data_IF_576758076372
#
_entry.id   IF_576758076372
#
_cell.length_a   1.000
_cell.length_b   1.000
_cell.length_c   1.000
_cell.angle_alpha   90.00
_cell.angle_beta   90.00
_cell.angle_gamma   90.00
#
_symmetry.space_group_name_H-M   'P 1'
#
loop_
_entity.id
_entity.type
_entity.pdbx_description
1 polymer ?
#
# COMPACT_ATOMS: atom_id res chain seq x y z
N UNK A 1 -13.90 1.53 38.31
CA UNK A 1 -15.41 0.77 36.51
C UNK A 1 -15.54 2.54 36.19
N UNK A 2 -16.64 2.86 36.65
CA UNK A 2 -17.31 3.94 36.11
C UNK A 2 -16.30 5.07 35.92
N UNK A 3 -15.15 5.54 36.01
CA UNK A 3 -14.31 6.74 35.38
C UNK A 3 -13.97 6.05 33.50
N UNK A 4 -13.91 4.66 33.59
CA UNK A 4 -13.69 4.15 32.56
C UNK A 4 -14.38 3.65 31.26
N UNK A 5 -15.96 3.29 32.01
CA UNK A 5 -16.98 3.83 31.52
C UNK A 5 -17.71 4.90 31.12
N UNK A 6 -16.87 5.78 31.43
CA UNK A 6 -17.46 7.19 30.43
C UNK A 6 -16.23 7.99 29.59
N UNK A 7 -14.89 7.25 29.86
CA UNK A 7 -14.02 7.67 28.83
C UNK A 7 -14.51 6.52 27.59
N UNK A 8 -14.72 5.04 27.78
CA UNK A 8 -15.01 4.16 27.09
C UNK A 8 -16.34 4.64 26.11
N UNK A 9 -17.44 5.05 26.52
CA UNK A 9 -18.52 6.00 25.86
C UNK A 9 -18.21 7.46 25.27
N UNK A 10 -17.27 8.10 25.93
CA UNK A 10 -16.45 9.07 25.06
C UNK A 10 -15.61 8.79 23.51
N UNK A 11 -14.68 7.47 23.81
CA UNK A 11 -14.42 7.01 22.87
C UNK A 11 -14.91 6.10 21.72
N UNK A 12 -15.94 5.72 22.04
CA UNK A 12 -16.71 5.05 21.43
C UNK A 12 -17.66 6.27 20.43
N UNK A 13 -18.09 7.15 21.18
CA UNK A 13 -18.92 8.80 20.33
C UNK A 13 -17.38 9.19 19.27
N UNK A 14 -16.35 8.79 19.64
CA UNK A 14 -15.18 9.32 18.79
C UNK A 14 -15.05 8.47 17.65
N UNK A 15 -15.12 7.15 17.81
CA UNK A 15 -14.69 6.37 16.77
C UNK A 15 -15.50 5.60 15.68
N UNK A 16 -16.85 6.58 15.71
CA UNK A 16 -17.51 6.59 13.78
C UNK A 16 -17.69 7.87 13.79
N UNK A 17 -16.51 8.93 14.36
CA UNK A 17 -15.62 10.15 13.78
C UNK A 17 -14.79 9.99 13.13
N UNK A 18 -13.95 8.62 13.89
CA UNK A 18 -12.42 8.88 13.57
C UNK A 18 -11.95 7.15 13.52
N UNK A 19 -10.64 6.88 12.80
CA UNK A 19 -10.51 5.43 12.63
C UNK A 19 -9.78 5.14 13.71
N UNK A 20 -8.94 5.68 14.55
CA UNK A 20 -8.46 5.76 15.45
C UNK A 20 -8.61 6.37 17.16
N UNK A 21 -8.87 5.91 18.19
CA UNK A 21 -8.91 6.62 19.18
C UNK A 21 -7.41 5.95 20.54
N UNK A 22 -7.51 7.41 21.75
CA UNK A 22 -6.62 7.24 22.33
C UNK A 22 -7.38 6.85 23.65
N UNK A 23 -7.38 6.04 24.61
CA UNK A 23 -8.15 5.78 25.66
C UNK A 23 -7.14 6.44 27.16
N UNK A 24 -6.85 7.69 27.56
CA UNK A 24 -5.89 7.71 28.85
C UNK A 24 -6.34 7.64 30.19
N UNK A 25 -5.87 7.00 30.97
CA UNK A 25 -6.55 7.00 32.36
C UNK A 25 -5.72 7.49 33.46
N UNK A 26 -5.96 8.79 34.26
CA UNK A 26 -4.51 8.80 35.35
C UNK A 26 -4.34 8.07 36.51
N UNK A 27 -5.45 6.96 36.67
CA UNK A 27 -5.50 6.18 37.60
C UNK A 27 -6.71 5.18 37.38
N UNK A 28 -6.55 3.78 36.59
CA UNK A 28 -7.94 2.70 37.12
C UNK A 28 -7.79 1.57 38.08
N UNK A 29 -6.32 1.38 38.85
CA UNK A 29 -6.66 0.98 39.90
C UNK A 29 -4.98 1.12 40.64
N UNK A 30 -4.95 1.41 41.64
CA UNK A 30 -4.32 1.24 42.90
C UNK A 30 -2.87 2.23 42.67
N UNK A 31 -3.31 3.36 41.89
CA UNK A 31 -2.57 4.17 40.93
C UNK A 31 -1.66 4.60 40.23
N UNK A 32 -1.73 2.76 39.13
CA UNK A 32 -1.63 2.49 37.55
C UNK A 32 -2.20 3.57 37.13
N UNK A 33 -1.54 3.98 36.15
CA UNK A 33 -2.25 4.67 34.58
C UNK A 33 -2.71 3.63 33.77
N UNK A 34 -3.71 4.20 32.86
CA UNK A 34 -3.81 2.99 31.73
C UNK A 34 -4.14 4.08 30.70
N UNK A 35 -3.34 3.46 29.49
CA UNK A 35 -3.34 3.90 28.26
C UNK A 35 -3.47 2.69 26.91
N UNK A 36 -4.22 3.17 26.40
CA UNK A 36 -4.62 1.93 25.05
C UNK A 36 -5.30 2.75 23.89
N UNK A 37 -4.93 2.55 22.75
CA UNK A 37 -5.62 2.73 21.83
C UNK A 37 -5.88 1.70 21.18
N UNK A 38 -7.69 2.37 20.63
CA UNK A 38 -8.39 1.15 20.16
C UNK A 38 -8.83 1.98 18.51
N UNK A 39 -8.92 1.17 17.72
CA UNK A 39 -9.25 1.11 16.28
C UNK A 39 -10.88 1.04 16.01
N UNK A 40 -10.88 1.56 15.28
CA UNK A 40 -12.68 1.07 14.73
C UNK A 40 -12.99 -0.11 14.45
N UNK A 41 -11.87 -0.43 13.33
CA UNK A 41 -11.76 -1.78 13.35
C UNK A 41 -11.69 -3.36 14.52
N UNK A 42 -11.35 -3.11 15.12
CA UNK A 42 -11.09 -3.28 16.43
C UNK A 42 -12.24 -3.62 17.35
N UNK A 43 -13.00 -2.75 17.24
CA UNK A 43 -14.50 -1.91 18.36
C UNK A 43 -15.67 -2.36 17.19
N UNK A 44 -15.45 -2.64 15.95
CA UNK A 44 -16.42 -3.59 14.99
C UNK A 44 -16.31 -4.97 15.66
N UNK A 45 -15.27 -5.08 15.11
CA UNK A 45 -14.81 -7.23 15.55
C UNK A 45 -15.05 -7.59 16.96
N UNK A 46 -15.33 -6.79 18.37
CA UNK A 46 -15.59 -6.92 20.01
C UNK A 46 -17.36 -6.69 19.42
N UNK A 47 -18.13 -6.33 18.94
CA UNK A 47 -19.08 -5.74 18.67
C UNK A 47 -20.14 -6.39 17.75
N UNK A 48 -19.55 -7.24 16.79
CA UNK A 48 -19.95 -7.78 15.78
C UNK A 48 -21.92 -8.30 15.57
N UNK A 49 -21.54 -9.80 16.78
CA UNK A 49 -22.68 -10.15 17.30
C UNK A 49 -23.90 -9.24 17.41
N UNK A 50 -23.69 -8.47 18.31
CA UNK A 50 -24.60 -7.21 18.96
C UNK A 50 -25.19 -6.65 17.72
N UNK A 51 -24.29 -6.02 16.71
CA UNK A 51 -24.97 -5.35 15.54
C UNK A 51 -25.45 -6.51 14.59
N UNK A 52 -25.23 -8.30 14.64
CA UNK A 52 -26.08 -9.00 14.03
C UNK A 52 -27.30 -9.30 14.55
N UNK A 53 -27.76 -9.15 15.97
CA UNK A 53 -28.97 -9.52 17.01
C UNK A 53 -29.47 -8.19 16.51
N UNK A 54 -28.94 -7.01 16.41
CA UNK A 54 -29.70 -5.66 16.50
C UNK A 54 -30.70 -5.84 14.78
N UNK A 55 -29.52 -6.19 14.19
CA UNK A 55 -29.71 -5.75 12.06
C UNK A 55 -31.44 -6.95 12.45
N UNK A 56 -31.30 -8.30 12.51
CA UNK A 56 -31.92 -9.46 13.14
C UNK A 56 -33.51 -8.81 13.38
N UNK A 57 -33.25 -8.21 14.69
CA UNK A 57 -34.64 -7.28 15.47
C UNK A 57 -35.28 -6.62 14.70
N UNK A 58 -34.66 -5.61 13.96
CA UNK A 58 -34.90 -4.77 13.12
C UNK A 58 -35.98 -5.59 11.97
N UNK A 59 -34.99 -6.13 11.18
CA UNK A 59 -35.54 -7.08 10.38
C UNK A 59 -37.15 -7.72 10.53
N UNK A 60 -37.16 -8.48 11.58
CA UNK A 60 -38.48 -9.15 12.18
C UNK A 60 -39.49 -8.03 12.29
N UNK A 61 -39.12 -6.51 12.93
CA UNK A 61 -40.13 -5.84 13.45
C UNK A 61 -40.32 -5.38 12.05
N UNK A 62 -39.96 -5.18 10.63
CA UNK A 62 -40.30 -4.48 9.50
C UNK A 62 -41.34 -5.29 8.94
N UNK A 63 -40.79 -7.21 9.34
CA UNK A 63 -41.77 -8.19 8.83
C UNK A 63 -43.50 -8.17 9.46
N UNK A 64 -43.21 -8.17 10.94
CA UNK A 64 -44.35 -7.77 11.38
C UNK A 64 -45.21 -6.74 11.07
N UNK A 65 -44.21 -5.26 10.83
CA UNK A 65 -45.48 -4.28 10.41
C UNK A 65 -45.31 -3.99 9.12
N UNK A 66 -45.27 -5.30 7.89
CA UNK A 66 -45.72 -5.36 6.79
C UNK A 66 -44.93 -3.99 5.90
N UNK A 67 -44.10 -2.92 6.35
CA UNK A 67 -43.69 -1.77 5.61
C UNK A 67 -42.55 -2.37 4.96
N UNK A 68 -42.57 -2.30 3.49
CA UNK A 68 -41.15 -1.86 2.59
C UNK A 68 -40.28 -1.65 2.76
N UNK A 69 -39.23 -1.52 2.99
CA UNK A 69 -37.86 -1.26 3.47
C UNK A 69 -37.56 0.04 2.81
N UNK A 70 -37.66 0.44 1.91
CA UNK A 70 -37.50 1.75 1.75
C UNK A 70 -38.29 3.19 2.41
N UNK A 71 -39.30 2.62 3.08
CA UNK A 71 -40.16 3.66 4.33
C UNK A 71 -38.97 4.04 5.08
N UNK A 72 -38.05 2.88 5.69
CA UNK A 72 -37.57 2.97 6.72
C UNK A 72 -36.22 3.95 7.09
N UNK A 73 -35.95 4.74 6.04
CA UNK A 73 -34.85 4.87 5.84
C UNK A 73 -34.25 6.48 6.29
N UNK A 74 -35.51 7.52 6.36
CA UNK A 74 -35.38 8.53 7.01
C UNK A 74 -35.21 8.48 8.46
N UNK A 75 -36.21 7.21 9.10
CA UNK A 75 -35.76 7.16 10.28
C UNK A 75 -34.58 6.52 10.99
N UNK A 76 -34.25 5.54 10.22
CA UNK A 76 -32.93 5.00 10.39
C UNK A 76 -31.60 5.70 10.47
N UNK A 77 -31.56 6.67 9.48
CA UNK A 77 -30.90 7.98 9.47
C UNK A 77 -30.27 8.73 10.78
N UNK A 78 -31.43 9.25 11.26
CA UNK A 78 -30.94 9.87 12.42
C UNK A 78 -30.06 9.08 13.67
N UNK A 79 -30.80 7.82 13.95
CA UNK A 79 -30.46 6.80 15.14
C UNK A 79 -29.29 6.15 14.76
N UNK A 80 -28.30 6.10 14.15
CA UNK A 80 -27.29 5.19 13.86
C UNK A 80 -26.18 5.71 12.77
N UNK A 81 -25.00 5.51 13.25
CA UNK A 81 -23.77 6.33 12.69
C UNK A 81 -23.06 5.04 11.70
N UNK A 82 -22.28 5.22 10.50
CA UNK A 82 -21.65 4.92 9.50
C UNK A 82 -21.76 3.46 9.39
N UNK A 83 -21.38 2.38 10.27
CA UNK A 83 -20.74 1.06 10.41
C UNK A 83 -22.36 0.56 9.67
N UNK A 84 -23.36 0.58 10.50
CA UNK A 84 -24.50 -0.39 9.64
C UNK A 84 -24.93 0.02 8.30
N UNK A 85 -24.60 1.28 8.32
CA UNK A 85 -24.89 1.46 6.93
C UNK A 85 -23.95 1.06 5.49
N UNK A 86 -22.86 0.22 6.14
CA UNK A 86 -22.32 -0.60 5.13
C UNK A 86 -22.98 -2.03 4.90
N UNK A 87 -23.27 -2.20 5.94
CA UNK A 87 -23.97 -3.48 6.20
C UNK A 87 -25.06 -3.63 5.58
N UNK A 88 -25.96 -2.62 5.27
CA UNK A 88 -27.08 -2.60 4.80
C UNK A 88 -27.24 -2.47 3.09
N UNK A 89 -26.27 -1.58 2.74
CA UNK A 89 -25.76 -1.41 1.15
C UNK A 89 -25.65 -2.41 0.57
N UNK A 90 -24.75 -3.54 1.29
CA UNK A 90 -24.38 -5.02 0.71
C UNK A 90 -25.84 -5.72 1.26
N UNK A 91 -26.91 -5.84 2.06
CA UNK A 91 -27.85 -6.56 1.60
C UNK A 91 -28.88 -5.92 0.50
N UNK A 92 -29.04 -4.55 0.56
CA UNK A 92 -29.38 -3.42 -0.48
C UNK A 92 -29.30 -4.09 -2.06
N UNK A 93 -27.75 -4.40 -2.17
CA UNK A 93 -27.32 -5.15 -3.35
C UNK A 93 -27.36 -6.32 -3.40
N UNK A 94 -27.41 -7.37 -3.12
CA UNK A 94 -27.97 -8.98 -2.79
C UNK A 94 -29.16 -8.85 -3.43
N UNK A 95 -30.36 -8.05 -2.68
CA UNK A 95 -31.60 -8.01 -3.38
C UNK A 95 -31.65 -7.41 -5.31
N UNK A 96 -30.75 -6.19 -5.15
CA UNK A 96 -30.89 -6.07 -6.69
C UNK A 96 -30.34 -6.99 -7.70
N UNK A 97 -29.25 -7.96 -7.51
CA UNK A 97 -28.43 -9.06 -8.20
C UNK A 97 -29.83 -10.11 -8.65
N UNK A 98 -30.61 -10.75 -7.05
CA UNK A 98 -31.32 -11.35 -7.32
C UNK A 98 -32.48 -11.27 -8.27
N UNK A 99 -32.81 -10.09 -8.03
CA UNK A 99 -33.93 -9.14 -9.08
C UNK A 99 -33.48 -8.98 -10.61
N UNK A 100 -32.27 -9.32 -10.57
CA UNK A 100 -31.22 -9.51 -12.03
C UNK A 100 -31.75 -10.82 -12.82
N UNK A 101 -31.04 -11.89 -11.81
CA UNK A 101 -30.73 -13.29 -12.36
C UNK A 101 -32.59 -13.87 -12.49
N UNK A 102 -33.54 -13.48 -11.46
CA UNK A 102 -34.66 -14.03 -11.87
C UNK A 102 -35.37 -12.85 -13.62
N UNK A 103 -34.78 -11.94 -14.06
CA UNK A 103 -34.99 -11.20 -15.06
C UNK A 103 -34.17 -12.18 -16.19
N UNK A 104 -33.21 -12.34 -15.74
CA UNK A 104 -32.60 -13.06 -17.12
C UNK A 104 -33.39 -14.78 -17.29
N UNK A 105 -33.43 -15.40 -15.83
CA UNK A 105 -34.10 -16.78 -16.26
C UNK A 105 -35.53 -16.75 -16.72
N UNK A 106 -36.44 -16.05 -16.71
CA UNK A 106 -37.87 -15.27 -17.07
C UNK A 106 -37.73 -15.21 -18.72
N UNK A 107 -36.13 -14.37 -19.33
CA UNK A 107 -36.01 -14.23 -20.61
C UNK A 107 -35.68 -15.34 -21.20
N UNK A 108 -34.77 -16.39 -20.70
CA UNK A 108 -34.11 -17.66 -20.43
C UNK A 108 -35.14 -18.43 -21.21
N UNK A 109 -36.15 -18.57 -20.42
CA UNK A 109 -37.00 -19.17 -20.17
C UNK A 109 -38.06 -19.32 -21.71
N UNK A 110 -38.68 -17.86 -22.10
CA UNK A 110 -39.41 -17.68 -23.17
C UNK A 110 -37.97 -17.99 -24.21
N UNK A 111 -37.15 -18.21 -24.33
CA UNK A 111 -36.21 -18.16 -25.52
C UNK A 111 -36.06 -19.69 -25.99
N UNK A 112 -36.31 -20.30 -24.65
CA UNK A 112 -36.47 -21.46 -24.68
C UNK A 112 -37.48 -22.43 -25.60
N UNK A 113 -38.62 -21.95 -24.43
CA UNK A 113 -40.13 -21.89 -25.44
C UNK A 113 -40.07 -21.63 -26.67
N UNK A 114 -39.36 -20.59 -27.32
CA UNK A 114 -39.69 -20.23 -28.38
C UNK A 114 -39.01 -21.38 -29.54
N UNK A 115 -37.59 -21.89 -29.06
CA UNK A 115 -36.96 -23.06 -29.06
C UNK A 115 -37.62 -23.78 -29.63
N UNK A 116 -38.52 -24.66 -28.73
CA UNK A 116 -39.33 -25.63 -28.42
C UNK A 116 -40.15 -25.92 -29.61
N UNK A 117 -41.11 -24.86 -29.51
CA UNK A 117 -42.33 -24.43 -30.52
C UNK A 117 -41.38 -24.60 -32.10
N UNK A 118 -40.00 -24.26 -32.26
CA UNK A 118 -39.67 -24.35 -33.84
C UNK A 118 -39.50 -25.86 -33.99
N UNK A 119 -39.06 -26.70 -32.98
CA UNK A 119 -38.55 -27.83 -33.13
C UNK A 119 -39.97 -28.51 -33.32
N UNK A 120 -40.74 -28.68 -32.72
CA UNK A 120 -42.21 -28.94 -32.94
C UNK A 120 -42.68 -29.01 -34.71
N UNK A 121 -42.97 -27.97 -34.66
CA UNK A 121 -43.06 -27.66 -36.38
C UNK A 121 -42.25 -28.17 -36.82
N UNK A 122 -40.90 -28.55 -36.64
CA UNK A 122 -40.02 -29.36 -37.72
C UNK A 122 -39.99 -30.87 -37.65
N UNK A 123 -40.57 -30.82 -36.32
CA UNK A 123 -40.98 -32.62 -36.17
C UNK A 123 -42.21 -33.20 -37.20
N UNK A 124 -42.97 -32.14 -37.36
CA UNK A 124 -44.88 -32.33 -37.73
C UNK A 124 -43.92 -32.44 -39.41
N UNK A 125 -43.55 -31.35 -40.07
CA UNK A 125 -42.84 -31.26 -41.20
C UNK A 125 -42.53 -32.72 -41.43
N UNK A 126 -41.33 -33.36 -40.75
CA UNK A 126 -40.85 -34.24 -40.98
C UNK A 126 -41.46 -35.75 -40.88
N UNK A 127 -42.42 -35.82 -40.11
CA UNK A 127 -43.76 -36.86 -40.02
C UNK A 127 -44.80 -37.27 -41.20
N UNK A 128 -45.26 -35.87 -41.76
CA UNK A 128 -45.61 -35.53 -42.95
C UNK A 128 -44.85 -36.11 -44.16
N UNK A 129 -43.71 -35.80 -43.96
CA UNK A 129 -42.34 -37.00 -45.21
C UNK A 129 -42.61 -38.14 -45.11
N UNK A 130 -43.01 -38.83 -43.92
CA UNK A 130 -42.58 -39.99 -43.94
C UNK A 130 -43.96 -40.30 -44.23
N UNK A 131 -44.99 -40.27 -43.60
CA UNK A 131 -46.11 -40.79 -43.97
C UNK A 131 -46.77 -41.16 -45.55
N UNK A 132 -46.42 -40.00 -46.13
CA UNK A 132 -45.96 -40.08 -47.25
C UNK A 132 -45.27 -40.79 -48.37
N UNK A 133 -44.80 -41.63 -47.87
CA UNK A 133 -43.54 -42.95 -48.08
C UNK A 133 -43.94 -44.18 -47.23
N UNK A 134 -45.33 -44.43 -46.81
CA UNK A 134 -45.16 -45.80 -46.19
C UNK A 134 -46.33 -46.52 -46.86
N UNK A 135 -47.20 -46.23 -48.23
CA UNK A 135 -48.07 -46.49 -48.33
C UNK A 135 -48.18 -47.82 -49.42
N UNK A 136 -46.83 -48.32 -50.01
CA UNK A 136 -47.08 -49.46 -50.80
C UNK A 136 -47.11 -50.59 -49.92
N UNK A 137 -47.69 -51.45 -49.91
CA UNK A 137 -47.87 -53.28 -49.80
C UNK A 137 -48.21 -53.63 -48.58
N UNK A 138 -48.99 -54.73 -48.70
CA UNK A 138 -49.74 -55.90 -47.69
C UNK A 138 -50.52 -56.22 -48.47
N UNK A 139 -51.29 -57.69 -47.94
CA UNK A 139 -50.89 -58.74 -46.93
C UNK A 139 -50.73 -60.14 -47.65
N UNK A 140 -50.92 -61.49 -46.50
CA UNK A 140 -51.80 -62.75 -46.63
C UNK A 140 -51.05 -63.89 -47.04
N UNK A 141 -51.09 -65.04 -46.69
CA UNK A 141 -51.60 -65.54 -45.52
C UNK A 141 -51.37 -67.37 -45.44
N UNK A 142 -51.27 -68.14 -44.44
CA UNK A 142 -51.88 -69.37 -43.48
C UNK A 142 -52.39 -70.48 -44.60
N UNK A 143 -52.61 -71.70 -44.18
CA UNK A 143 -51.70 -72.81 -43.95
C UNK A 143 -52.82 -74.42 -44.44
N UNK A 144 -52.62 -75.24 -43.67
CA UNK A 144 -52.59 -76.47 -43.68
C UNK A 144 -52.37 -77.76 -44.96
N UNK A 145 -52.19 -78.62 -44.50
CA UNK A 145 -52.36 -80.19 -43.84
C UNK A 145 -53.75 -80.49 -44.48
N UNK A 146 -53.57 -82.33 -44.83
CA UNK A 146 -52.74 -83.39 -44.65
C UNK A 146 -53.69 -84.57 -46.03
N UNK A 147 -52.60 -85.16 -46.48
CA UNK A 147 -52.32 -86.84 -46.76
C UNK A 147 -51.69 -87.69 -47.21
N UNK A 148 -50.58 -86.69 -47.85
CA UNK A 148 -49.12 -87.30 -48.61
C UNK A 148 -47.96 -87.37 -47.39
N UNK A 149 -48.27 -86.94 -46.32
CA UNK A 149 -47.75 -86.86 -45.07
C UNK A 149 -46.81 -87.90 -44.78
N UNK A 150 -46.82 -89.51 -45.25
CA UNK A 150 -45.94 -90.29 -45.47
C UNK A 150 -45.18 -90.41 -46.50
N UNK A 151 -45.14 -90.08 -47.87
CA UNK A 151 -44.01 -90.38 -48.51
C UNK A 151 -43.40 -88.29 -48.63
N UNK A 152 -44.11 -87.55 -48.19
CA UNK A 152 -43.66 -86.29 -47.77
C UNK A 152 -42.82 -86.18 -46.31
N UNK A 153 -43.31 -87.11 -45.59
CA UNK A 153 -42.36 -87.24 -44.41
C UNK A 153 -41.14 -87.68 -44.73
N UNK A 154 -40.95 -88.81 -45.97
CA UNK A 154 -39.27 -89.65 -45.86
C UNK A 154 -39.02 -88.05 -47.06
N UNK A 155 -39.55 -87.76 -47.84
CA UNK A 155 -38.85 -86.34 -48.45
C UNK A 155 -38.05 -85.42 -48.26
N UNK A 156 -38.97 -84.90 -46.77
CA UNK A 156 -38.53 -84.10 -45.90
C UNK A 156 -37.88 -84.64 -44.95
N UNK A 157 -37.39 -86.06 -44.93
CA UNK A 157 -36.24 -85.96 -44.08
C UNK A 157 -35.15 -86.23 -44.84
N UNK A 158 -35.21 -86.39 -46.30
CA UNK A 158 -33.97 -86.83 -46.81
C UNK A 158 -33.93 -85.08 -47.27
N UNK A 159 -34.55 -84.19 -47.49
CA UNK A 159 -33.78 -82.17 -47.91
C UNK A 159 -34.06 -82.27 -46.68
N UNK A 160 -33.80 -82.24 -45.30
CA UNK A 160 -33.56 -82.50 -44.08
C UNK A 160 -31.98 -82.75 -43.84
N UNK A 161 -31.65 -84.06 -44.42
CA UNK A 161 -30.24 -84.55 -44.44
C UNK A 161 -29.75 -84.17 -45.44
N UNK A 162 -30.21 -83.24 -46.33
CA UNK A 162 -29.52 -82.47 -47.74
C UNK A 162 -29.02 -81.23 -47.30
N UNK A 163 -30.01 -80.46 -46.46
CA UNK A 163 -30.35 -79.30 -46.08
C UNK A 163 -28.93 -79.36 -44.63
N UNK A 164 -28.53 -80.11 -43.56
CA UNK A 164 -28.07 -80.70 -42.79
C UNK A 164 -26.71 -80.87 -43.10
N UNK A 165 -26.72 -81.71 -44.57
CA UNK A 165 -25.15 -81.71 -45.29
C UNK A 165 -24.66 -79.67 -45.12
N UNK A 166 -25.58 -79.48 -46.26
CA UNK A 166 -25.22 -77.73 -46.32
C UNK A 166 -25.05 -76.92 -45.29
N UNK A 167 -26.09 -77.20 -44.27
CA UNK A 167 -25.39 -76.52 -42.88
C UNK A 167 -24.11 -77.08 -42.21
N UNK A 168 -23.89 -77.89 -42.80
CA UNK A 168 -22.77 -78.89 -42.09
C UNK A 168 -21.23 -77.86 -42.52
N UNK A 169 -21.77 -77.19 -44.56
CA UNK A 169 -20.20 -76.88 -45.14
C UNK A 169 -20.94 -75.59 -44.76
N UNK A 170 -21.48 -74.88 -44.61
CA UNK A 170 -21.49 -73.51 -44.49
C UNK A 170 -21.14 -72.73 -42.86
N UNK A 171 -21.29 -74.28 -41.96
CA UNK A 171 -20.27 -74.38 -40.60
C UNK A 171 -18.86 -74.05 -40.76
N UNK A 172 -18.76 -75.40 -41.64
CA UNK A 172 -17.26 -75.26 -41.81
C UNK A 172 -16.18 -74.28 -42.70
N UNK A 173 -17.18 -73.07 -43.54
CA UNK A 173 -17.00 -72.02 -43.89
C UNK A 173 -16.84 -71.06 -42.84
N UNK A 174 -17.31 -70.98 -42.27
CA UNK A 174 -18.03 -69.86 -40.99
C UNK A 174 -16.56 -70.43 -39.81
N UNK A 175 -16.36 -71.42 -39.94
CA UNK A 175 -15.27 -71.83 -38.93
C UNK A 175 -14.16 -71.57 -39.19
N UNK A 176 -13.56 -71.51 -41.22
CA UNK A 176 -12.29 -70.92 -41.41
C UNK A 176 -12.14 -69.44 -41.70
N UNK A 177 -13.43 -68.92 -41.80
CA UNK A 177 -13.84 -66.99 -42.01
C UNK A 177 -13.43 -67.12 -40.72
N UNK A 178 -14.08 -67.18 -39.65
CA UNK A 178 -13.48 -66.90 -37.92
C UNK A 178 -11.75 -67.08 -37.92
N UNK A 179 -11.13 -68.15 -38.01
CA UNK A 179 -9.95 -68.63 -38.21
C UNK A 179 -9.39 -67.76 -38.92
N UNK A 180 -9.69 -67.23 -40.52
CA UNK A 180 -8.97 -65.69 -40.82
C UNK A 180 -9.16 -64.61 -40.31
N UNK A 181 -10.48 -64.55 -39.58
CA UNK A 181 -10.28 -63.27 -39.10
C UNK A 181 -9.88 -63.04 -37.86
N UNK A 182 -9.32 -64.06 -36.98
CA UNK A 182 -8.71 -64.32 -35.62
C UNK A 182 -7.09 -64.02 -36.33
N UNK A 183 -6.88 -64.47 -37.15
CA UNK A 183 -5.51 -64.67 -37.72
C UNK A 183 -4.86 -62.99 -38.34
N UNK A 184 -6.43 -62.51 -39.02
CA UNK A 184 -6.25 -60.98 -39.02
C UNK A 184 -6.25 -60.16 -38.22
N UNK A 185 -6.82 -60.19 -36.98
CA UNK A 185 -6.71 -59.55 -35.63
C UNK A 185 -6.00 -59.80 -34.92
N UNK A 186 -4.94 -60.94 -34.95
CA UNK A 186 -3.64 -61.04 -34.65
C UNK A 186 -2.59 -60.12 -35.12
N UNK A 187 -2.76 -59.99 -36.31
CA UNK A 187 -2.14 -59.20 -37.23
C UNK A 187 -2.18 -57.63 -37.01
N UNK A 188 -3.61 -57.25 -36.62
CA UNK A 188 -3.81 -55.95 -36.32
C UNK A 188 -3.20 -55.26 -35.02
N UNK A 189 -3.18 -57.12 -34.11
CA UNK A 189 -2.88 -56.31 -32.81
C UNK A 189 -1.47 -56.17 -32.43
N UNK A 190 -0.35 -56.71 -33.14
CA UNK A 190 0.92 -56.93 -33.27
C UNK A 190 1.62 -54.82 -33.92
N UNK A 191 0.75 -54.62 -34.91
CA UNK A 191 0.58 -53.34 -35.90
C UNK A 191 0.14 -52.83 -34.65
N UNK A 192 -0.99 -52.11 -33.76
CA UNK A 192 -1.30 -51.84 -33.03
C UNK A 192 -0.16 -51.29 -31.65
N UNK A 193 0.44 -52.46 -31.51
CA UNK A 193 1.40 -52.68 -30.57
C UNK A 193 2.65 -51.55 -30.47
N UNK A 194 2.96 -52.10 -31.54
CA UNK A 194 4.17 -51.53 -32.12
C UNK A 194 4.12 -49.92 -32.63
N UNK A 195 2.01 -49.62 -32.95
CA UNK A 195 1.97 -48.21 -33.15
C UNK A 195 1.64 -47.32 -31.90
N UNK A 196 1.18 -48.40 -30.90
CA UNK A 196 1.43 -47.81 -29.47
C UNK A 196 2.48 -47.02 -28.65
N UNK A 197 3.56 -47.82 -29.38
CA UNK A 197 4.73 -47.22 -28.31
C UNK A 197 5.26 -46.18 -29.29
N UNK A 198 4.88 -45.63 -30.22
CA UNK A 198 5.83 -44.37 -30.96
C UNK A 198 4.83 -43.71 -30.19
N UNK A 199 3.46 -43.80 -30.24
CA UNK A 199 2.34 -42.47 -29.87
C UNK A 199 2.42 -42.01 -28.25
N UNK A 200 2.61 -43.31 -27.39
CA UNK A 200 3.06 -42.71 -25.97
C UNK A 200 3.97 -42.58 -25.64
N UNK A 201 5.59 -41.86 -26.58
CA UNK A 201 6.60 -41.17 -26.68
C UNK A 201 6.47 -40.17 -26.88
N UNK A 202 5.30 -39.75 -28.35
CA UNK A 202 4.80 -38.40 -28.20
C UNK A 202 4.10 -37.95 -26.81
N UNK A 203 3.14 -38.24 -26.34
CA UNK A 203 2.54 -38.15 -25.70
C UNK A 203 3.02 -37.75 -24.09
N UNK A 204 4.17 -38.62 -23.60
CA UNK A 204 5.04 -38.68 -22.74
C UNK A 204 5.76 -37.12 -22.71
N UNK A 205 6.43 -36.86 -24.47
CA UNK A 205 7.40 -35.33 -24.62
C UNK A 205 6.08 -34.38 -24.38
N UNK A 206 5.17 -34.74 -24.82
CA UNK A 206 3.84 -33.38 -25.07
C UNK A 206 3.48 -32.97 -23.35
N UNK A 207 3.44 -34.26 -22.42
CA UNK A 207 3.40 -34.10 -21.37
C UNK A 207 4.22 -33.42 -20.50
N UNK A 208 5.79 -33.54 -20.57
CA UNK A 208 6.80 -33.23 -20.09
C UNK A 208 6.54 -31.32 -20.38
N UNK A 209 6.66 -31.45 -21.92
CA UNK A 209 6.42 -29.84 -22.12
C UNK A 209 5.27 -28.84 -21.47
N UNK A 210 3.95 -29.56 -21.64
CA UNK A 210 2.95 -29.15 -20.52
C UNK A 210 3.50 -28.93 -19.30
N UNK A 211 3.93 -29.67 -18.37
CA UNK A 211 4.52 -29.31 -16.80
C UNK A 211 5.53 -28.50 -16.65
N UNK A 212 6.35 -28.07 -17.60
CA UNK A 212 7.39 -27.64 -17.64
C UNK A 212 6.57 -25.62 -17.85
N UNK A 213 6.02 -25.58 -18.84
CA UNK A 213 5.24 -24.54 -19.09
C UNK A 213 4.44 -24.12 -17.82
N UNK A 214 3.79 -25.07 -16.84
CA UNK A 214 3.27 -25.07 -15.47
C UNK A 214 4.13 -24.51 -14.58
N UNK A 215 5.63 -25.16 -14.42
CA UNK A 215 6.72 -24.81 -13.77
C UNK A 215 6.84 -22.97 -14.07
N UNK A 216 6.85 -22.84 -15.41
CA UNK A 216 7.55 -21.31 -15.50
C UNK A 216 6.71 -20.50 -15.08
N UNK A 217 4.93 -20.86 -15.21
CA UNK A 217 3.84 -19.93 -15.20
C UNK A 217 3.58 -20.20 -13.50
N UNK A 218 4.14 -20.80 -12.60
CA UNK A 218 4.42 -20.96 -11.14
C UNK A 218 5.65 -19.84 -11.07
N UNK A 219 6.61 -20.20 -11.37
CA UNK A 219 7.86 -19.54 -11.03
C UNK A 219 7.46 -17.56 -11.48
N UNK A 220 6.61 -17.17 -12.38
CA UNK A 220 6.13 -16.39 -12.62
C UNK A 220 5.32 -15.15 -11.61
N UNK A 221 3.84 -16.77 -10.92
CA UNK A 221 3.47 -15.89 -10.31
C UNK A 221 4.19 -15.61 -9.34
N UNK A 222 5.08 -16.46 -8.74
CA UNK A 222 5.52 -16.65 -6.96
C UNK A 222 6.56 -15.57 -7.28
N UNK A 223 7.06 -15.08 -8.74
CA UNK A 223 7.97 -13.89 -8.78
C UNK A 223 6.58 -12.29 -8.27
N UNK A 224 6.14 -12.09 -9.41
CA UNK A 224 4.75 -11.28 -9.17
C UNK A 224 4.25 -10.99 -7.97
N UNK A 225 3.86 -12.43 -7.25
CA UNK A 225 3.55 -12.63 -5.95
C UNK A 225 4.60 -11.54 -4.75
N UNK A 226 6.15 -11.94 -4.63
CA UNK A 226 6.91 -11.13 -4.45
C UNK A 226 6.86 -9.61 -4.68
N UNK A 227 6.83 -9.49 -5.80
CA UNK A 227 6.87 -7.84 -6.30
C UNK A 227 5.98 -7.06 -5.81
N UNK A 228 4.40 -7.78 -5.35
CA UNK A 228 3.52 -7.32 -5.25
C UNK A 228 3.78 -6.70 -3.30
N UNK A 229 4.03 -8.00 -2.66
CA UNK A 229 4.04 -7.74 -0.90
C UNK A 229 5.35 -6.50 -1.13
N UNK A 230 6.66 -6.92 -1.91
CA UNK A 230 7.63 -5.71 -1.77
C UNK A 230 6.96 -4.21 -2.10
N UNK A 231 5.87 -4.10 -2.90
CA UNK A 231 5.15 -2.88 -3.35
C UNK A 231 4.38 -2.30 -1.91
N UNK A 232 3.55 -3.14 -1.45
CA UNK A 232 2.71 -2.97 -0.73
C UNK A 232 3.36 -2.42 0.77
N UNK A 233 4.66 -3.11 0.91
CA UNK A 233 5.78 -2.72 1.91
C UNK A 233 6.17 -1.84 1.83
N UNK A 234 6.29 -0.81 1.01
CA UNK A 234 7.18 0.17 0.00
C UNK A 234 6.11 1.49 0.46
N UNK A 235 5.03 1.31 0.10
CA UNK A 235 3.27 1.89 0.45
C UNK A 235 3.28 1.76 2.21
N UNK A 236 3.31 1.27 2.29
CA UNK A 236 3.29 0.95 4.03
C UNK A 236 4.02 2.21 4.66
N UNK A 237 5.36 1.86 3.90
CA UNK A 237 6.36 2.46 4.73
C UNK A 237 6.51 4.22 4.36
N UNK A 238 5.84 4.09 3.26
CA UNK A 238 5.81 5.84 3.05
C UNK A 238 3.93 6.37 3.54
N UNK A 239 3.02 5.72 4.07
CA UNK A 239 2.41 5.68 4.97
C UNK A 239 2.55 6.18 6.26
N UNK A 240 3.19 5.47 6.81
CA UNK A 240 4.22 5.96 8.02
C UNK A 240 4.99 6.91 7.93
N UNK A 241 5.42 7.17 7.12
CA UNK A 241 6.75 8.59 6.72
C UNK A 241 5.58 9.81 7.17
N UNK A 242 3.87 9.88 6.41
CA UNK A 242 3.31 11.15 5.89
C UNK A 242 2.39 11.18 7.47
N UNK A 243 2.60 10.06 8.40
CA UNK A 243 1.81 10.22 9.07
C UNK A 243 3.32 11.16 10.64
N UNK A 244 4.26 10.70 10.47
CA UNK A 244 5.33 11.62 11.17
C UNK A 244 5.82 13.46 10.66
N UNK A 245 5.47 13.35 9.36
CA UNK A 245 5.38 15.09 8.59
C UNK A 245 4.58 15.75 9.08
N UNK A 246 3.71 15.85 9.70
CA UNK A 246 3.09 16.90 10.75
C UNK A 246 3.54 16.73 11.86
N UNK A 247 4.03 16.21 12.51
CA UNK A 247 4.79 16.62 13.87
C UNK A 247 6.36 16.89 13.99
N UNK A 248 6.79 16.68 12.64
CA UNK A 248 7.91 16.94 11.94
C UNK A 248 7.96 18.73 11.34
N UNK A 249 6.97 18.72 10.86
CA UNK A 249 6.84 20.34 10.42
C UNK A 249 6.28 21.26 11.86
N UNK A 250 5.54 21.16 12.85
CA UNK A 250 5.21 21.24 13.86
C UNK A 250 6.72 22.04 15.14
N UNK A 251 7.42 20.37 15.18
CA UNK A 251 8.73 21.06 15.28
C UNK A 251 9.73 21.70 14.67
N UNK A 252 9.90 21.47 13.34
CA UNK A 252 10.50 22.60 12.77
C UNK A 252 9.98 24.35 12.32
N UNK A 253 8.63 23.83 12.95
CA UNK A 253 8.09 25.27 13.00
C UNK A 253 8.54 26.07 14.30
N UNK A 254 8.67 25.52 15.52
CA UNK A 254 9.20 25.85 16.91
C UNK A 254 10.74 26.15 16.41
N UNK A 255 11.54 25.54 16.34
CA UNK A 255 12.76 25.49 16.00
C UNK A 255 12.70 27.25 15.34
N UNK A 256 12.24 27.19 14.52
CA UNK A 256 12.13 28.21 13.44
C UNK A 256 11.71 29.39 14.13
N UNK A 257 11.08 29.85 15.67
CA UNK A 257 10.22 30.53 16.37
C UNK A 257 11.29 31.03 17.07
N UNK A 258 11.99 29.83 18.13
CA UNK A 258 13.22 30.30 18.44
C UNK A 258 14.52 30.41 18.11
N UNK A 259 14.55 30.35 16.75
CA UNK A 259 15.53 30.70 16.03
C UNK A 259 15.55 31.98 15.97
N UNK A 260 14.62 32.61 15.46
CA UNK A 260 14.33 33.97 15.01
C UNK A 260 14.02 35.04 16.65
N UNK A 261 14.04 33.90 17.58
CA UNK A 261 14.19 34.82 18.78
C UNK A 261 15.54 35.29 19.27
N UNK A 262 16.09 34.26 19.28
CA UNK A 262 17.50 34.39 19.43
C UNK A 262 18.39 35.22 18.30
N UNK A 263 17.62 35.17 17.16
CA UNK A 263 18.40 36.40 15.96
C UNK A 263 18.06 37.12 16.84
N UNK A 264 16.72 37.96 17.11
CA UNK A 264 17.05 39.11 17.36
C UNK A 264 17.48 39.57 18.58
N UNK A 265 17.11 38.93 19.76
CA UNK A 265 18.13 38.95 21.39
C UNK A 265 19.76 39.32 20.52
N UNK A 266 20.48 38.67 19.91
CA UNK A 266 21.63 38.86 18.89
C UNK A 266 21.38 39.72 18.31
N UNK A 267 20.83 40.65 17.62
CA UNK A 267 21.00 41.75 16.84
C UNK A 267 20.82 42.88 17.62
N UNK A 268 20.11 42.73 18.59
CA UNK A 268 19.66 44.02 19.63
C UNK A 268 21.14 43.82 20.54
N UNK A 269 21.41 42.96 20.88
CA UNK A 269 23.43 43.02 21.40
C UNK A 269 24.29 43.55 20.75
N UNK A 270 24.38 43.23 19.06
CA UNK A 270 25.01 44.34 18.44
C UNK A 270 24.74 45.51 18.36
N UNK A 271 23.84 46.15 18.25
CA UNK A 271 23.34 46.97 18.29
C UNK A 271 23.41 48.03 18.85
N UNK A 272 23.44 47.32 20.53
CA UNK A 272 24.05 48.25 22.02
C UNK A 272 25.25 47.95 21.80
N UNK A 273 26.11 46.91 21.37
CA UNK A 273 28.13 46.47 20.98
C UNK A 273 28.07 47.77 20.48
N UNK A 274 27.47 48.03 19.49
CA UNK A 274 27.81 49.45 18.72
C UNK A 274 27.27 50.28 19.05
N UNK A 275 26.36 50.44 20.27
CA UNK A 275 26.67 52.06 20.37
C UNK A 275 27.19 52.37 21.19
N UNK A 276 27.86 51.37 22.09
CA UNK A 276 28.71 51.05 23.26
C UNK A 276 30.21 51.61 22.60
N UNK A 277 30.45 51.12 21.38
CA UNK A 277 31.58 51.33 20.84
C UNK A 277 31.57 53.16 20.50
N UNK A 278 30.74 53.30 19.59
CA UNK A 278 30.31 55.47 19.93
C UNK A 278 30.76 55.79 20.47
N UNK A 279 30.08 55.08 21.75
CA UNK A 279 30.41 55.98 22.95
C UNK A 279 32.07 56.16 23.39
N UNK A 280 32.45 55.27 23.30
CA UNK A 280 34.14 54.26 23.46
C UNK A 280 34.88 55.43 22.31
N UNK A 281 34.32 55.49 21.40
CA UNK A 281 35.22 56.19 20.30
C UNK A 281 34.96 57.90 20.62
N UNK A 282 34.01 58.77 20.64
CA UNK A 282 34.14 59.80 20.85
C UNK A 282 34.08 60.06 22.58
N UNK A 283 34.67 59.39 23.50
CA UNK A 283 35.00 59.64 24.54
C UNK A 283 36.79 59.74 24.48
N UNK A 284 37.70 58.85 24.17
CA UNK A 284 38.36 58.54 23.33
C UNK A 284 38.52 60.08 22.33
N UNK A 285 38.60 60.12 21.34
CA UNK A 285 38.40 61.52 20.06
C UNK A 285 38.16 62.98 21.18
N UNK A 286 37.18 62.99 22.41
CA UNK A 286 37.15 63.52 23.44
C UNK A 286 38.44 64.10 24.21
N UNK A 287 39.29 62.94 24.63
CA UNK A 287 40.34 63.01 25.58
C UNK A 287 41.52 63.61 24.40
N UNK A 288 41.71 63.31 23.56
CA UNK A 288 42.65 63.38 22.39
C UNK A 288 42.65 65.25 22.15
N UNK A 289 41.53 65.16 21.81
CA UNK A 289 41.26 66.74 21.65
C UNK A 289 41.19 67.68 22.64
N UNK A 290 41.02 67.53 24.04
CA UNK A 290 41.08 68.27 25.26
C UNK A 290 42.61 68.12 25.74
N UNK A 291 43.04 67.09 25.57
CA UNK A 291 44.66 67.32 26.11
C UNK A 291 45.50 67.95 25.20
N UNK A 292 45.09 68.63 24.74
CA UNK A 292 45.84 69.36 24.11
C UNK A 292 45.63 71.39 24.49
N UNK A 293 44.97 71.54 25.49
CA UNK A 293 44.46 72.75 25.72
C UNK A 293 44.73 72.38 28.13
N UNK A 294 45.11 70.79 28.22
CA UNK A 294 45.40 70.87 29.54
C UNK A 294 46.95 71.43 30.03
N UNK A 295 47.22 72.02 30.99
CA UNK A 295 48.45 71.87 31.97
C UNK A 295 48.40 71.53 33.25
N UNK A 296 49.30 69.96 33.44
CA UNK A 296 50.33 69.81 32.40
C UNK A 296 49.11 68.98 31.64
N UNK A 297 49.56 68.45 30.27
CA UNK A 297 49.07 67.58 29.16
C UNK A 297 48.75 66.33 29.24
N UNK A 298 47.75 65.85 30.55
CA UNK A 298 47.17 64.63 30.80
C UNK A 298 47.04 63.70 29.27
N UNK A 299 47.44 63.60 28.55
CA UNK A 299 46.91 62.57 27.34
C UNK A 299 47.76 61.01 27.97
N UNK A 300 46.64 60.33 27.79
CA UNK A 300 47.16 58.77 28.47
C UNK A 300 47.28 58.18 27.19
N UNK A 301 49.11 57.63 27.49
CA UNK A 301 49.25 56.55 27.06
C UNK A 301 48.34 55.37 26.21
N UNK A 302 47.82 54.92 27.39
CA UNK A 302 47.07 53.60 26.90
C UNK A 302 45.70 53.90 25.87
N UNK A 303 45.31 55.48 26.25
CA UNK A 303 44.10 56.08 25.14
C UNK A 303 44.56 55.81 23.80
N UNK A 304 46.00 56.47 23.23
CA UNK A 304 46.83 56.59 22.31
C UNK A 304 46.44 55.25 21.54
N UNK A 305 47.08 53.99 22.08
CA UNK A 305 47.11 52.88 21.62
C UNK A 305 46.22 52.52 21.85
N UNK A 306 44.49 52.90 22.40
CA UNK A 306 43.18 52.27 22.22
C UNK A 306 42.54 52.81 20.96
N UNK A 307 42.66 54.23 20.77
CA UNK A 307 42.47 54.88 19.43
C UNK A 307 43.17 54.38 18.07
N UNK A 308 44.34 53.91 17.91
CA UNK A 308 45.04 53.53 16.93
C UNK A 308 44.65 52.20 16.63
N UNK A 309 44.36 51.43 17.42
CA UNK A 309 43.54 50.19 17.48
C UNK A 309 42.35 50.04 16.87
N UNK A 310 41.32 50.75 16.90
CA UNK A 310 40.37 51.35 16.82
C UNK A 310 40.13 51.55 15.02
N UNK A 311 40.88 52.30 14.85
CA UNK A 311 41.19 52.75 13.47
C UNK A 311 41.58 51.71 12.50
N UNK A 312 42.12 50.51 12.81
CA UNK A 312 42.83 49.61 11.94
C UNK A 312 41.94 48.79 12.34
N UNK A 313 40.71 48.61 12.86
CA UNK A 313 39.48 47.31 12.75
C UNK A 313 39.79 46.61 14.11
N UNK A 314 40.48 47.08 14.71
CA UNK A 314 41.11 46.16 16.01
C UNK A 314 42.29 45.62 15.99
N UNK A 315 42.97 45.35 15.05
CA UNK A 315 43.93 44.53 14.72
C UNK A 315 45.31 45.66 13.87
N UNK A 316 46.26 45.23 14.65
CA UNK A 316 47.57 45.65 14.68
C UNK A 316 48.71 44.94 14.61
N UNK A 317 50.35 44.92 13.67
CA UNK A 317 51.59 44.65 14.05
C UNK A 317 51.86 45.87 15.04
N UNK A 318 52.46 44.95 16.33
CA UNK A 318 52.97 45.53 17.28
C UNK A 318 54.48 46.40 17.04
N UNK A 319 54.95 46.62 16.26
CA UNK A 319 55.89 47.69 15.74
C UNK A 319 55.25 48.79 14.85
N UNK A 320 54.72 48.38 14.23
CA UNK A 320 53.54 49.73 14.10
C UNK A 320 52.90 50.34 14.60
N UNK A 321 52.04 49.67 15.80
CA UNK A 321 51.57 50.43 16.78
C UNK A 321 52.37 51.13 17.56
N UNK A 322 54.00 50.83 17.99
CA UNK A 322 54.79 51.34 18.45
C UNK A 322 55.57 52.65 17.59
N UNK A 323 55.19 52.68 16.19
CA UNK A 323 55.95 53.43 15.23
C UNK A 323 54.72 54.73 15.53
N UNK A 324 53.53 54.19 15.12
CA UNK A 324 52.08 55.10 14.82
C UNK A 324 51.79 56.13 16.48
N UNK A 325 52.34 55.09 18.07
CA UNK A 325 51.54 55.67 18.72
C UNK A 325 52.72 56.32 19.55
N UNK A 326 54.11 56.38 19.01
CA UNK A 326 55.10 57.20 19.13
C UNK A 326 55.45 58.71 18.38
N UNK A 327 54.55 58.42 17.47
CA UNK A 327 54.40 60.03 16.75
C UNK A 327 53.23 60.66 16.84
N UNK A 328 52.17 60.09 17.67
CA UNK A 328 51.14 60.74 18.39
C UNK A 328 51.69 61.51 19.01
N UNK A 329 52.04 60.78 20.74
CA UNK A 329 52.75 61.19 21.67
C UNK A 329 53.75 62.52 21.41
N UNK A 330 54.79 62.30 20.34
CA UNK A 330 55.48 63.28 20.02
C UNK A 330 54.61 64.78 19.36
N UNK A 331 53.83 64.72 18.92
CA UNK A 331 52.77 65.96 18.53
C UNK A 331 51.92 66.41 19.91
N UNK A 332 51.68 65.64 20.90
CA UNK A 332 51.43 66.17 22.37
C UNK A 332 51.90 66.30 22.84
N UNK A 333 53.62 66.56 22.80
CA UNK A 333 54.48 67.12 24.10
C UNK A 333 55.06 65.82 24.93
N UNK A 334 55.01 64.90 24.65
CA UNK A 334 55.66 63.70 25.34
C UNK A 334 57.14 63.56 25.21
N UNK A 335 57.73 63.06 25.98
CA UNK A 335 59.23 62.81 25.50
C UNK A 335 58.98 61.34 24.93
N UNK A 336 59.69 60.95 23.80
CA UNK A 336 59.86 60.30 22.71
C UNK A 336 60.31 58.45 23.54
N UNK A 337 60.11 57.91 23.93
CA UNK A 337 59.78 56.63 24.52
C UNK A 337 59.12 55.41 24.11
N UNK A 338 59.82 54.53 23.38
CA UNK A 338 59.26 53.11 22.98
C UNK A 338 59.04 52.03 24.47
N UNK A 339 59.30 52.55 25.24
CA UNK A 339 59.13 51.86 26.54
C UNK A 339 58.39 52.70 27.75
N UNK A 340 57.84 53.52 26.82
CA UNK A 340 56.25 54.25 27.35
C UNK A 340 55.53 53.27 26.97
N UNK A 341 55.66 53.17 25.86
CA UNK A 341 54.26 53.07 24.27
C UNK A 341 54.24 51.59 25.31
N UNK A 342 55.58 50.85 25.06
CA UNK A 342 55.30 49.28 25.65
C UNK A 342 55.03 49.11 26.66
N UNK A 343 54.84 50.07 27.89
CA UNK A 343 54.53 49.82 29.08
C UNK A 343 53.07 49.91 28.99
N UNK A 344 52.62 50.98 28.70
CA UNK A 344 51.20 51.00 28.20
C UNK A 344 50.14 49.88 27.49
N UNK A 345 51.27 49.31 26.56
CA UNK A 345 50.54 48.02 25.65
C UNK A 345 50.24 46.46 26.88
N UNK A 346 51.51 47.01 27.31
CA UNK A 346 51.83 45.34 28.27
C UNK A 346 50.45 46.30 29.91
N UNK A 347 50.33 46.87 30.15
CA UNK A 347 49.25 47.33 30.88
C UNK A 347 47.83 47.30 30.63
N UNK A 348 47.45 47.67 29.04
CA UNK A 348 46.30 47.53 28.94
C UNK A 348 45.95 45.81 28.08
N UNK A 349 47.12 45.16 28.12
CA UNK A 349 47.09 43.41 28.35
C UNK A 349 46.49 42.76 29.77
N UNK A 350 47.61 43.68 30.87
CA UNK A 350 47.59 43.04 32.43
C UNK A 350 46.60 43.70 32.63
N UNK A 351 45.26 44.52 31.75
CA UNK A 351 43.90 44.41 32.30
C UNK A 351 42.61 43.82 31.29
N UNK A 352 43.28 42.73 30.74
CA UNK A 352 42.63 41.91 29.58
C UNK A 352 41.95 43.08 28.48
N UNK A 353 42.19 44.12 28.60
CA UNK A 353 41.81 44.50 26.75
C UNK A 353 42.60 44.66 25.70
N UNK A 354 43.80 43.81 25.55
CA UNK A 354 43.89 43.91 24.38
C UNK A 354 44.92 42.71 24.88
N UNK A 355 44.70 42.04 23.48
CA UNK A 355 45.93 40.48 23.21
C UNK A 355 46.99 40.89 22.33
N UNK A 356 47.97 39.79 22.82
CA UNK A 356 49.24 40.26 21.60
C UNK A 356 49.49 38.52 21.47
N UNK A 357 49.50 38.58 19.92
CA UNK A 357 49.37 36.87 19.68
C UNK A 357 51.06 37.38 19.19
N UNK A 358 51.99 36.20 19.63
CA UNK A 358 53.36 36.29 19.16
C UNK A 358 53.61 34.71 18.43
N UNK A 359 52.33 34.12 17.53
CA UNK A 359 52.37 33.07 16.23
C UNK A 359 52.83 34.42 15.23
N UNK A 360 52.46 35.35 14.38
CA UNK A 360 52.84 36.49 14.00
C UNK A 360 54.27 36.88 14.16
N UNK A 361 55.36 36.45 13.58
CA UNK A 361 56.56 36.82 13.01
C UNK A 361 56.86 38.24 13.54
N UNK A 362 55.87 39.26 13.51
CA UNK A 362 56.13 40.84 14.23
C UNK A 362 54.77 40.91 15.52
N UNK A 363 54.08 40.15 15.90
CA UNK A 363 53.66 40.02 16.65
C UNK A 363 52.17 40.79 16.23
N UNK A 364 50.90 40.20 16.65
CA UNK A 364 49.78 41.00 15.98
C UNK A 364 48.89 41.72 17.40
N UNK A 365 48.59 42.48 17.35
CA UNK A 365 47.90 42.89 18.69
C UNK A 365 46.49 43.43 18.37
N UNK A 366 45.21 42.53 19.00
CA UNK A 366 44.35 42.33 18.86
C UNK A 366 43.34 43.28 20.14
N UNK A 367 42.77 43.65 19.95
CA UNK A 367 41.70 44.98 21.33
C UNK A 367 40.44 43.87 20.80
N UNK A 368 40.47 43.30 22.35
CA UNK A 368 38.92 43.20 22.97
C UNK A 368 37.75 43.88 23.01
N UNK A 369 37.75 45.14 22.36
CA UNK A 369 37.20 46.01 22.56
C UNK A 369 36.15 46.25 21.38
N UNK A 370 36.92 45.59 20.08
CA UNK A 370 36.56 45.49 18.81
C UNK A 370 35.68 44.16 17.78
#
# INVERSE_FOLDING_TARGET
MRHLCTVCASAKSMLSTTISVSIELGSLLEGMGFSSTVTRAKFESLNEELFERCVETVLKVLEDAKIRPKGVMELWFWITRPTIQCLWNDVARMDRVESQLAQEETAWEQQMQSREEKVAEKEVELKALQEENTVEDSPEQEEEEDDAEYEEAEAEIAELQEALALRAEERRDIEAAIDSLQRKKKRRSVALVEKSEDVDMEADAAAAAREQVLRELREEKDSLQREIIAAEEMEEKQEENVEELPALKDEVSEAKYERAKIQAQVDSLRLELARRKRKMRHMVDVQLLTARDTNPPTLREEAVLLHLLYEHEGEMGVNELKQEASTVLQEHGKPNGNGVVIRALYSLVANGVVQIDRSYGNGLVTSLLV
#
